data_IF_713694326475
#
_entry.id   IF_713694326475
#
_cell.length_a   1.000
_cell.length_b   1.000
_cell.length_c   1.000
_cell.angle_alpha   90.00
_cell.angle_beta   90.00
_cell.angle_gamma   90.00
#
_symmetry.space_group_name_H-M   'P 1'
#
loop_
_entity.id
_entity.type
_entity.pdbx_description
1 polymer ?
#
# COMPACT_ATOMS: atom_id res chain seq x y z
N UNK A 1 5.22 -23.50 18.61
CA UNK A 1 3.79 -23.85 18.79
C UNK A 1 2.97 -23.33 17.73
N UNK A 2 2.92 -22.23 17.81
CA UNK A 2 1.93 -20.69 16.92
C UNK A 2 1.94 -20.98 15.98
N UNK A 3 3.21 -21.50 15.36
CA UNK A 3 2.71 -21.33 13.31
C UNK A 3 2.40 -22.34 12.62
N UNK A 4 2.21 -23.42 13.24
CA UNK A 4 1.64 -24.41 12.47
C UNK A 4 0.23 -24.83 12.44
N UNK A 5 0.22 -24.29 14.11
CA UNK A 5 -1.42 -23.91 14.09
C UNK A 5 -2.07 -22.69 13.74
N UNK A 6 -1.66 -21.70 13.47
CA UNK A 6 -1.75 -20.84 12.95
C UNK A 6 -1.97 -21.08 11.14
N UNK A 7 -1.17 -21.65 10.24
CA UNK A 7 -1.47 -22.21 9.41
C UNK A 7 -2.51 -22.83 8.98
N UNK A 8 -2.84 -24.21 10.28
CA UNK A 8 -3.83 -25.20 9.86
C UNK A 8 -5.18 -23.82 10.09
N UNK A 9 -5.00 -23.26 11.11
CA UNK A 9 -6.36 -22.48 11.05
C UNK A 9 -6.89 -21.44 10.29
N UNK A 10 -5.35 -20.70 8.96
CA UNK A 10 -5.29 -20.61 8.16
C UNK A 10 -6.32 -21.06 6.86
N UNK A 11 -5.58 -22.45 6.90
CA UNK A 11 -6.05 -23.08 5.81
C UNK A 11 -7.47 -23.71 6.02
N UNK A 12 -8.18 -23.98 7.34
CA UNK A 12 -9.30 -23.78 7.55
C UNK A 12 -10.07 -22.91 6.96
N UNK A 13 -9.50 -21.83 7.38
CA UNK A 13 -10.38 -20.44 6.93
C UNK A 13 -10.63 -20.27 5.81
N UNK A 14 -9.82 -20.66 4.95
CA UNK A 14 -9.61 -20.80 3.04
C UNK A 14 -10.74 -21.79 2.14
N UNK A 15 -10.45 -22.41 3.42
CA UNK A 15 -11.35 -23.90 2.71
C UNK A 15 -13.23 -23.36 3.23
N UNK A 16 -13.40 -23.17 4.51
CA UNK A 16 -14.31 -22.42 4.90
C UNK A 16 -15.19 -21.60 4.29
N UNK A 17 -14.01 -20.29 3.75
CA UNK A 17 -14.68 -19.46 2.54
C UNK A 17 -15.00 -20.14 0.95
N UNK A 18 -14.25 -21.37 0.76
CA UNK A 18 -14.22 -22.29 -0.44
C UNK A 18 -15.99 -22.61 -0.66
N UNK A 19 -16.36 -22.70 0.40
CA UNK A 19 -17.42 -23.74 0.78
C UNK A 19 -18.80 -22.57 1.28
N UNK A 20 -18.36 -21.55 1.61
CA UNK A 20 -19.59 -20.84 1.99
C UNK A 20 -19.94 -19.67 0.69
N UNK A 21 -19.84 -20.20 -0.44
CA UNK A 21 -20.17 -19.78 -1.90
C UNK A 21 -20.79 -20.74 -2.45
N UNK A 22 -21.46 -22.30 -2.25
CA UNK A 22 -21.78 -22.95 -2.32
C UNK A 22 -23.17 -22.97 -1.64
N UNK A 23 -24.25 -23.14 -2.26
CA UNK A 23 -25.59 -22.73 -1.51
C UNK A 23 -26.17 -23.69 -0.88
N UNK A 24 -26.84 -23.12 0.27
CA UNK A 24 -28.10 -23.81 1.26
C UNK A 24 -28.63 -25.27 1.32
N UNK A 25 -28.05 -25.97 0.68
CA UNK A 25 -28.43 -27.81 0.78
C UNK A 25 -27.62 -28.92 1.65
N UNK A 26 -26.32 -28.10 2.35
CA UNK A 26 -25.39 -29.25 3.00
C UNK A 26 -25.32 -29.59 4.56
N UNK A 27 -26.09 -29.14 5.14
CA UNK A 27 -25.96 -29.03 6.87
C UNK A 27 -25.50 -30.44 7.36
N UNK A 28 -25.36 -31.52 6.37
CA UNK A 28 -24.88 -32.96 6.87
C UNK A 28 -23.47 -32.82 6.77
N UNK A 29 -22.88 -32.40 5.48
CA UNK A 29 -21.57 -32.31 4.87
C UNK A 29 -20.77 -31.45 5.80
N UNK A 30 -21.40 -30.16 6.52
CA UNK A 30 -20.77 -29.24 7.37
C UNK A 30 -20.49 -30.33 8.82
N UNK A 31 -21.27 -31.02 9.03
CA UNK A 31 -20.93 -31.69 10.22
C UNK A 31 -20.10 -32.35 10.52
N UNK A 32 -20.07 -33.39 9.17
CA UNK A 32 -19.23 -34.34 9.00
C UNK A 32 -17.32 -33.75 9.24
N UNK A 33 -17.48 -32.67 8.06
CA UNK A 33 -16.12 -31.68 8.35
C UNK A 33 -16.04 -31.22 8.99
N UNK A 34 -16.79 -30.79 10.23
CA UNK A 34 -15.96 -29.96 11.13
C UNK A 34 -15.73 -31.14 12.35
N UNK A 35 -16.08 -32.33 12.21
CA UNK A 35 -15.70 -33.23 13.06
C UNK A 35 -14.43 -33.88 12.35
N UNK A 36 -14.49 -34.16 11.19
CA UNK A 36 -12.71 -34.37 10.77
C UNK A 36 -11.41 -33.69 11.14
N UNK A 37 -11.61 -32.15 11.37
CA UNK A 37 -11.16 -31.30 11.62
C UNK A 37 -10.61 -31.29 13.08
N UNK A 38 -11.68 -31.06 13.67
CA UNK A 38 -11.61 -31.57 15.35
C UNK A 38 -10.76 -32.33 15.39
N UNK A 39 -10.27 -33.58 14.66
CA UNK A 39 -9.54 -34.64 15.07
C UNK A 39 -7.97 -34.31 13.77
N UNK A 40 -8.40 -33.38 13.43
CA UNK A 40 -6.93 -32.67 12.17
C UNK A 40 -6.32 -32.09 13.24
N UNK A 41 -6.90 -30.96 13.98
CA UNK A 41 -6.02 -29.80 14.61
C UNK A 41 -5.65 -30.68 16.41
N UNK A 42 -5.79 -31.81 16.46
CA UNK A 42 -5.33 -32.34 17.71
C UNK A 42 -3.49 -32.66 17.72
N UNK A 43 -3.53 -33.33 16.18
CA UNK A 43 -2.16 -34.08 15.88
C UNK A 43 -1.21 -32.97 15.99
N UNK A 44 -0.22 -32.65 16.75
CA UNK A 44 0.80 -31.69 16.86
C UNK A 44 1.99 -32.65 16.22
N UNK A 45 1.65 -31.54 14.41
CA UNK A 45 2.52 -31.83 13.44
C UNK A 45 3.67 -30.98 13.44
N UNK A 46 4.73 -30.67 13.47
CA UNK A 46 6.32 -29.49 12.93
C UNK A 46 6.01 -29.58 11.42
N UNK A 47 7.06 -28.00 11.31
CA UNK A 47 6.98 -27.94 9.90
C UNK A 47 7.30 -29.10 9.50
N UNK A 48 8.78 -29.92 10.15
CA UNK A 48 9.31 -30.90 10.14
C UNK A 48 8.63 -32.39 9.48
N UNK A 49 8.02 -32.35 10.00
CA UNK A 49 7.08 -33.42 9.51
C UNK A 49 6.21 -33.65 8.26
N UNK A 50 5.64 -32.12 8.22
CA UNK A 50 5.89 -31.91 6.76
C UNK A 50 6.79 -32.14 5.17
N UNK A 51 7.81 -31.59 6.01
CA UNK A 51 8.84 -31.42 4.66
C UNK A 51 9.30 -33.05 5.00
N UNK A 52 9.19 -33.53 5.81
CA UNK A 52 9.56 -35.26 6.17
C UNK A 52 8.52 -36.26 4.95
N UNK A 53 7.27 -35.98 5.19
CA UNK A 53 6.24 -36.38 4.58
C UNK A 53 6.57 -36.72 2.85
N UNK A 54 6.16 -37.86 2.66
CA UNK A 54 6.91 -38.17 1.64
C UNK A 54 5.77 -38.46 0.26
N UNK A 55 4.69 -37.70 0.64
CA UNK A 55 3.52 -37.45 -0.06
C UNK A 55 3.13 -35.71 -0.64
N UNK A 56 4.00 -35.41 -0.47
CA UNK A 56 4.62 -34.10 -0.96
C UNK A 56 5.74 -34.48 -1.52
N UNK A 57 5.72 -33.55 -2.99
CA UNK A 57 6.69 -33.20 -3.72
C UNK A 57 7.62 -32.20 -3.48
N UNK A 58 8.59 -32.22 -3.69
CA UNK A 58 9.57 -30.67 -4.05
C UNK A 58 8.56 -29.27 -3.99
N UNK A 59 8.30 -28.82 -4.99
CA UNK A 59 6.91 -27.88 -4.77
C UNK A 59 6.28 -27.45 -3.78
N UNK A 60 5.30 -28.53 -3.69
CA UNK A 60 4.47 -28.48 -2.62
C UNK A 60 5.39 -28.21 -1.13
N UNK A 61 6.53 -29.18 -1.22
CA UNK A 61 7.08 -28.57 0.11
C UNK A 61 8.07 -26.90 0.55
N UNK A 62 7.86 -26.74 -0.47
CA UNK A 62 8.79 -25.29 -1.11
C UNK A 62 7.24 -24.10 -0.81
N UNK A 63 6.28 -24.49 -1.07
CA UNK A 63 5.16 -23.54 -0.87
C UNK A 63 4.95 -23.44 0.50
N UNK A 64 5.18 -25.07 1.02
CA UNK A 64 5.11 -25.12 2.66
C UNK A 64 5.74 -23.67 3.64
N UNK A 65 6.73 -24.14 3.19
CA UNK A 65 7.79 -23.09 4.01
C UNK A 65 7.43 -22.11 3.50
N UNK A 66 7.54 -21.76 2.13
CA UNK A 66 6.77 -19.88 1.73
C UNK A 66 5.85 -19.32 2.96
N UNK A 67 4.64 -20.26 2.74
CA UNK A 67 3.39 -19.91 3.62
C UNK A 67 3.92 -19.71 4.87
N UNK A 68 4.84 -20.42 5.53
CA UNK A 68 5.38 -20.69 7.33
C UNK A 68 6.41 -19.36 7.07
N UNK A 69 6.96 -19.19 6.29
CA UNK A 69 7.98 -18.28 6.37
C UNK A 69 7.15 -16.92 6.50
N UNK A 70 6.44 -16.59 5.62
CA UNK A 70 5.22 -14.97 5.26
C UNK A 70 4.57 -14.85 6.67
N UNK A 71 4.38 -16.21 7.60
CA UNK A 71 3.93 -15.63 8.71
C UNK A 71 4.94 -15.64 10.31
N UNK A 72 6.18 -16.04 10.03
CA UNK A 72 6.66 -16.15 11.24
C UNK A 72 7.75 -14.87 11.09
N UNK A 73 8.45 -14.81 9.31
CA UNK A 73 9.60 -13.94 9.64
C UNK A 73 8.46 -12.50 9.67
N UNK A 74 9.60 -11.16 10.59
CA UNK A 74 9.02 -10.08 10.39
C UNK A 74 8.69 -9.64 8.78
N UNK A 75 7.58 -8.97 8.68
CA UNK A 75 7.82 -8.04 7.60
C UNK A 75 8.60 -7.41 7.09
N UNK A 76 9.84 -7.38 5.95
CA UNK A 76 10.97 -6.32 6.17
C UNK A 76 10.32 -4.71 6.05
N UNK A 77 11.04 -3.91 6.87
CA UNK A 77 10.61 -2.53 6.92
C UNK A 77 10.91 -1.51 5.16
N UNK A 78 10.11 -1.34 4.61
CA UNK A 78 10.68 -0.55 3.48
C UNK A 78 11.64 0.64 3.93
N UNK A 79 12.75 0.99 2.64
CA UNK A 79 13.21 2.23 2.95
C UNK A 79 11.72 3.42 2.67
N UNK A 80 12.10 4.08 3.66
CA UNK A 80 11.74 5.46 4.36
C UNK A 80 11.76 6.45 3.28
N UNK A 81 10.79 7.30 2.93
CA UNK A 81 10.36 8.44 2.59
C UNK A 81 11.42 9.51 3.61
N UNK A 82 12.51 10.05 2.91
CA UNK A 82 13.11 11.07 3.99
C UNK A 82 12.65 12.83 3.35
N UNK A 83 12.67 12.86 1.93
CA UNK A 83 12.36 14.26 1.65
C UNK A 83 10.91 13.83 0.52
N UNK A 84 10.36 15.27 0.70
CA UNK A 84 9.10 15.51 -0.60
C UNK A 84 9.51 16.94 -1.23
N UNK A 85 10.27 16.95 -2.67
CA UNK A 85 10.75 18.12 -3.14
C UNK A 85 9.59 18.58 -3.53
N UNK A 86 8.77 19.53 -4.03
CA UNK A 86 7.49 20.21 -4.99
C UNK A 86 7.54 21.69 -4.92
N UNK A 87 7.84 21.33 -6.59
CA UNK A 87 7.74 22.97 -7.36
C UNK A 87 6.26 23.76 -8.02
N UNK A 88 6.16 25.04 -7.57
CA UNK A 88 4.33 25.59 -7.89
C UNK A 88 4.77 26.51 -9.03
N UNK A 89 4.43 26.38 -9.74
CA UNK A 89 4.67 27.55 -10.77
C UNK A 89 3.05 27.81 -11.40
N UNK A 90 3.26 28.56 -11.73
CA UNK A 90 1.46 29.17 -12.52
C UNK A 90 1.97 29.01 -14.42
N UNK A 91 1.19 28.84 -14.84
CA UNK A 91 1.30 28.78 -16.48
C UNK A 91 1.19 30.49 -16.75
N UNK A 92 2.31 30.22 -17.86
CA UNK A 92 2.99 31.07 -18.25
C UNK A 92 3.94 32.22 -17.50
N UNK A 93 4.23 31.94 -16.27
CA UNK A 93 5.33 32.60 -16.01
C UNK A 93 6.34 31.86 -15.74
N UNK A 94 7.95 32.12 -16.12
CA UNK A 94 8.83 31.26 -15.82
C UNK A 94 9.81 31.24 -14.50
N UNK A 95 9.08 31.37 -13.82
CA UNK A 95 9.62 31.82 -12.54
C UNK A 95 8.79 30.62 -10.99
N UNK A 96 9.35 29.77 -10.76
CA UNK A 96 7.93 29.38 -9.43
C UNK A 96 8.17 30.67 -8.06
N UNK A 97 6.63 30.39 -7.42
CA UNK A 97 6.41 31.11 -7.09
C UNK A 97 6.54 30.95 -5.56
N UNK A 98 6.55 29.41 -5.55
CA UNK A 98 6.92 28.38 -3.98
C UNK A 98 7.62 27.18 -4.21
N UNK A 99 8.98 26.84 -3.62
CA UNK A 99 9.23 26.13 -3.97
C UNK A 99 8.94 25.28 -2.31
N UNK A 100 8.44 23.77 -2.02
CA UNK A 100 7.78 23.49 -0.52
C UNK A 100 8.93 22.17 -0.61
N UNK A 101 9.53 22.22 0.93
CA UNK A 101 10.14 20.88 0.92
C UNK A 101 9.53 19.86 2.45
N UNK A 102 9.14 18.44 1.96
CA UNK A 102 8.94 18.17 3.30
C UNK A 102 9.89 17.10 3.64
N UNK A 103 10.36 17.48 4.85
CA UNK A 103 11.60 16.43 5.03
C UNK A 103 12.01 15.49 6.33
N UNK A 104 12.19 14.53 6.64
CA UNK A 104 12.27 13.49 7.70
C UNK A 104 13.52 14.07 8.58
N UNK A 105 13.50 14.40 9.79
CA UNK A 105 14.57 14.61 10.65
C UNK A 105 14.31 16.21 10.65
N UNK A 106 15.97 16.29 10.66
CA UNK A 106 16.24 18.11 10.59
C UNK A 106 17.41 18.56 9.80
N UNK A 107 16.98 19.32 9.15
CA UNK A 107 17.44 20.15 7.54
C UNK A 107 17.95 21.57 8.31
N UNK A 108 18.98 22.25 7.49
CA UNK A 108 18.91 23.73 7.38
C UNK A 108 18.31 24.54 6.12
N UNK A 109 17.90 26.10 6.61
CA UNK A 109 17.35 26.37 5.48
C UNK A 109 17.78 27.26 4.61
N UNK A 110 17.23 26.66 3.21
CA UNK A 110 17.42 26.69 2.13
C UNK A 110 17.00 27.71 1.93
N UNK A 111 17.50 28.86 0.71
CA UNK A 111 17.04 30.20 0.69
C UNK A 111 17.16 30.03 -1.32
N UNK A 112 15.82 30.03 -1.96
CA UNK A 112 16.23 30.42 -3.41
C UNK A 112 15.79 31.47 -3.64
N UNK A 113 16.98 31.90 -4.36
CA UNK A 113 16.56 33.46 -5.39
C UNK A 113 15.13 33.59 -6.19
N UNK A 114 15.07 34.69 -5.71
CA UNK A 114 13.22 34.80 -6.57
C UNK A 114 11.84 34.29 -6.43
N UNK A 115 12.08 33.18 -5.28
CA UNK A 115 11.21 32.10 -5.18
C UNK A 115 10.63 32.02 -3.67
N UNK A 116 9.77 31.80 -3.39
CA UNK A 116 9.07 31.15 -1.41
C UNK A 116 9.75 30.28 -1.37
N UNK A 117 10.85 29.81 -0.39
CA UNK A 117 11.15 28.64 0.00
C UNK A 117 10.62 28.19 1.21
N UNK A 118 9.59 27.23 1.48
CA UNK A 118 9.35 26.27 2.82
C UNK A 118 9.89 25.10 2.82
N UNK A 119 10.70 25.11 4.15
CA UNK A 119 11.34 23.88 4.22
C UNK A 119 10.57 23.36 5.63
N UNK A 120 9.63 22.33 5.77
CA UNK A 120 9.25 22.04 7.01
C UNK A 120 9.57 20.31 7.29
N UNK A 121 10.00 20.14 8.71
CA UNK A 121 11.00 19.25 9.42
C UNK A 121 10.16 18.21 9.53
N UNK A 122 9.66 16.98 9.50
CA UNK A 122 8.71 16.21 10.64
C UNK A 122 9.50 15.52 11.45
N UNK A 123 9.24 14.70 12.20
CA UNK A 123 9.59 13.67 13.86
C UNK A 123 9.20 12.66 12.78
N UNK A 124 8.01 12.08 12.58
CA UNK A 124 7.68 10.84 11.69
C UNK A 124 7.35 10.83 10.15
N UNK A 125 7.85 10.18 9.71
CA UNK A 125 7.58 9.59 8.12
C UNK A 125 6.29 10.17 8.21
N UNK A 126 5.16 9.48 8.61
CA UNK A 126 3.79 9.45 8.67
C UNK A 126 3.86 10.96 8.68
N UNK A 127 3.65 11.93 9.21
CA UNK A 127 3.98 13.01 9.27
C UNK A 127 4.31 13.88 8.21
N UNK A 128 5.11 13.85 7.45
CA UNK A 128 6.04 14.20 6.46
C UNK A 128 4.90 13.98 5.50
N UNK A 129 4.57 12.48 4.75
CA UNK A 129 3.70 12.30 4.03
C UNK A 129 2.15 13.58 4.05
N UNK A 130 1.54 13.30 5.46
CA UNK A 130 0.79 14.32 5.77
C UNK A 130 0.81 15.63 5.76
N UNK A 131 1.86 16.51 6.21
CA UNK A 131 1.88 17.08 5.64
C UNK A 131 2.11 17.67 4.65
N UNK A 132 2.69 16.94 3.65
CA UNK A 132 3.07 17.17 2.25
C UNK A 132 1.35 17.07 1.17
N UNK A 133 0.86 16.14 1.89
CA UNK A 133 -0.87 15.70 1.74
C UNK A 133 -1.58 17.17 1.38
N UNK A 134 -1.36 17.98 3.21
CA UNK A 134 -1.91 19.51 3.52
C UNK A 134 -1.35 20.01 2.28
N UNK A 135 -0.22 20.37 1.90
CA UNK A 135 0.10 21.35 1.08
C UNK A 135 -0.10 21.19 -0.26
N UNK A 136 -0.43 20.02 -0.88
CA UNK A 136 -0.64 19.85 -1.57
C UNK A 136 -2.27 20.48 -2.31
N UNK A 137 -3.34 20.40 -1.34
CA UNK A 137 -4.35 20.36 -1.01
C UNK A 137 -4.56 21.76 -0.83
N UNK A 138 -3.75 22.38 -0.10
CA UNK A 138 -3.70 24.18 0.38
C UNK A 138 -3.59 24.95 -1.04
N UNK A 139 -2.82 24.35 -2.03
CA UNK A 139 -2.55 25.01 -3.04
C UNK A 139 -3.38 24.60 -4.38
N UNK A 140 -3.96 23.56 -4.32
CA UNK A 140 -4.61 23.34 -4.99
C UNK A 140 -4.23 23.53 -6.66
N UNK A 141 -3.06 22.31 -6.96
CA UNK A 141 -2.75 22.64 -8.18
C UNK A 141 -3.73 22.05 -9.33
N UNK A 142 -3.93 22.42 -10.16
CA UNK A 142 -4.75 22.28 -11.95
C UNK A 142 -3.96 20.74 -12.62
N UNK A 143 -2.72 21.28 -12.50
CA UNK A 143 -1.40 19.80 -13.08
C UNK A 143 -0.40 19.68 -11.80
N UNK A 144 -0.15 18.19 -12.18
CA UNK A 144 1.11 17.60 -11.27
C UNK A 144 2.07 17.02 -12.56
N UNK A 145 3.16 17.77 -12.03
CA UNK A 145 4.07 16.90 -13.54
C UNK A 145 5.08 16.52 -12.45
N UNK A 146 5.53 15.36 -12.93
CA UNK A 146 7.14 14.56 -12.97
C UNK A 146 7.75 13.82 -13.81
N UNK A 147 8.53 13.59 -13.54
CA UNK A 147 9.43 12.62 -14.15
C UNK A 147 9.75 10.93 -13.65
N UNK A 148 9.07 10.13 -14.41
CA UNK A 148 9.53 8.72 -14.09
C UNK A 148 7.92 8.55 -12.73
N UNK A 149 7.22 9.44 -12.68
CA UNK A 149 6.45 9.43 -11.27
C UNK A 149 5.64 7.97 -11.44
N UNK A 150 5.01 7.60 -12.30
CA UNK A 150 4.42 6.06 -12.70
C UNK A 150 5.02 4.87 -12.42
N UNK A 151 6.28 5.32 -12.73
CA UNK A 151 6.93 4.28 -12.61
C UNK A 151 7.58 3.50 -11.24
N UNK A 152 7.81 5.00 -10.86
CA UNK A 152 8.57 4.81 -8.93
C UNK A 152 7.83 5.66 -8.29
N UNK A 153 7.66 6.69 -8.57
CA UNK A 153 7.43 7.85 -6.90
C UNK A 153 5.98 7.10 -6.46
N UNK A 154 5.04 7.24 -6.92
CA UNK A 154 3.69 6.96 -7.17
C UNK A 154 3.90 5.47 -5.89
N UNK A 155 4.32 4.41 -6.74
CA UNK A 155 4.41 2.99 -6.07
C UNK A 155 5.37 2.82 -5.10
N UNK A 156 6.21 3.53 -4.58
CA UNK A 156 7.26 4.12 -3.29
C UNK A 156 6.47 4.85 -2.48
N UNK A 157 5.78 5.66 -2.98
CA UNK A 157 4.98 6.55 -1.63
C UNK A 157 3.53 6.01 -1.30
N UNK A 158 3.28 5.59 -2.15
CA UNK A 158 1.76 4.35 -1.57
C UNK A 158 1.99 3.50 -0.74
N UNK A 159 2.63 2.97 -1.22
CA UNK A 159 2.94 1.25 -0.63
C UNK A 159 3.76 1.88 1.42
N UNK A 160 4.60 2.92 0.91
CA UNK A 160 4.75 3.78 2.23
C UNK A 160 3.84 3.86 3.11
N UNK A 161 2.93 5.06 2.65
CA UNK A 161 1.83 5.38 3.39
C UNK A 161 0.80 3.77 3.71
N UNK A 162 0.76 2.82 2.64
CA UNK A 162 0.16 2.03 3.18
C UNK A 162 1.28 1.04 4.44
N UNK A 163 2.10 1.26 4.36
CA UNK A 163 2.86 0.42 5.89
C UNK A 163 2.83 1.22 6.77
N UNK A 164 2.46 2.49 6.87
CA UNK A 164 2.86 3.59 7.96
C UNK A 164 1.28 3.62 8.36
N UNK A 165 -0.12 3.05 7.85
CA UNK A 165 -1.36 3.11 8.54
C UNK A 165 -1.89 4.98 7.98
N UNK A 166 -1.16 5.11 6.96
CA UNK A 166 -2.07 6.68 6.41
C UNK A 166 -2.74 6.32 5.01
N UNK A 167 -2.86 5.66 4.47
CA UNK A 167 -4.11 5.32 3.41
C UNK A 167 -4.99 4.93 3.83
N UNK A 168 -6.25 5.55 3.44
CA UNK A 168 -7.96 5.53 3.65
C UNK A 168 -8.40 4.43 4.01
N UNK A 169 -8.49 3.93 4.82
CA UNK A 169 -9.77 2.34 5.03
C UNK A 169 -10.26 2.26 3.75
N UNK A 170 -10.69 1.08 2.93
CA UNK A 170 -11.77 1.00 2.10
C UNK A 170 -12.85 0.94 3.09
N UNK A 171 -13.04 0.62 4.36
CA UNK A 171 -14.10 0.25 5.20
C UNK A 171 -14.77 1.96 5.79
N UNK A 172 -13.87 3.12 6.08
CA UNK A 172 -14.43 3.86 6.47
C UNK A 172 -15.51 4.64 6.20
N UNK A 173 -16.57 4.44 6.86
CA UNK A 173 -17.58 5.45 6.96
C UNK A 173 -17.36 7.06 6.20
N UNK A 174 -17.26 7.44 5.41
CA UNK A 174 -17.43 9.21 5.47
C UNK A 174 -17.92 10.13 6.01
N UNK A 175 -19.08 9.54 6.80
CA UNK A 175 -19.67 10.07 7.92
C UNK A 175 -19.05 10.59 8.90
N UNK A 176 -18.11 9.69 9.52
CA UNK A 176 -17.28 10.15 10.45
C UNK A 176 -15.99 10.12 10.70
N UNK A 177 -15.45 10.23 9.03
CA UNK A 177 -13.73 10.87 9.18
C UNK A 177 -13.33 12.07 9.44
N UNK A 178 -13.02 12.47 10.64
CA UNK A 178 -12.47 13.94 10.27
C UNK A 178 -11.12 13.84 10.19
N UNK A 179 -10.31 12.53 9.99
CA UNK A 179 -8.91 12.85 9.63
C UNK A 179 -8.74 13.29 8.30
N UNK A 180 -7.32 13.70 8.22
CA UNK A 180 -7.05 13.28 6.55
C UNK A 180 -5.93 12.42 6.47
N UNK A 181 -6.44 12.59 5.20
CA UNK A 181 -5.39 10.88 4.72
C UNK A 181 -4.59 11.08 3.49
N UNK A 182 -3.44 10.36 3.70
CA UNK A 182 -3.07 10.35 2.32
C UNK A 182 -3.54 10.35 0.52
N UNK A 183 -4.25 9.65 0.65
CA UNK A 183 -5.41 9.54 -0.44
C UNK A 183 -6.29 10.43 -1.13
N UNK A 184 -5.75 11.63 -0.13
CA UNK A 184 -7.12 13.15 -0.02
C UNK A 184 -6.44 14.27 -1.01
N UNK A 185 -6.04 13.73 -2.37
CA UNK A 185 -5.29 14.69 -3.20
C UNK A 185 -6.47 15.21 -4.26
N UNK A 186 -7.36 15.01 -3.78
CA UNK A 186 -8.53 15.21 -4.72
C UNK A 186 -8.84 16.62 -5.04
N UNK A 187 -8.87 17.73 -5.98
CA UNK A 187 -9.88 18.75 -6.26
C UNK A 187 -10.90 18.64 -5.62
N UNK A 188 -11.74 17.74 -5.97
CA UNK A 188 -13.05 17.61 -5.86
C UNK A 188 -13.33 17.47 -4.13
N UNK A 189 -14.08 18.06 -3.57
CA UNK A 189 -14.27 18.28 -2.28
C UNK A 189 -15.17 16.22 -1.93
N UNK A 190 -14.77 16.01 -1.11
CA UNK A 190 -15.48 14.85 -0.88
C UNK A 190 -14.78 13.51 -1.55
N UNK A 191 -13.83 13.79 -2.78
CA UNK A 191 -13.58 12.46 -3.51
C UNK A 191 -12.00 12.10 -3.25
N UNK A 192 -12.17 10.84 -3.25
CA UNK A 192 -10.81 10.49 -2.75
C UNK A 192 -9.81 9.94 -3.55
N UNK A 193 -8.53 10.11 -3.49
CA UNK A 193 -7.94 8.96 -4.77
C UNK A 193 -7.29 7.86 -4.47
N UNK A 194 -7.53 6.99 -5.54
CA UNK A 194 -7.25 5.39 -5.62
C UNK A 194 -6.04 4.91 -6.64
N UNK A 195 -5.51 4.51 -5.85
CA UNK A 195 -4.11 3.85 -6.59
C UNK A 195 -4.80 2.95 -7.62
N UNK A 196 -4.04 3.26 -8.64
CA UNK A 196 -4.43 2.75 -10.54
C UNK A 196 -3.25 1.82 -11.05
N UNK A 197 -3.33 0.62 -10.91
CA UNK A 197 -2.04 -0.29 -11.89
C UNK A 197 -2.22 -0.41 -12.80
N UNK A 198 -1.49 -0.15 -13.88
CA UNK A 198 -1.92 -0.76 -15.64
C UNK A 198 -0.55 -1.08 -16.03
N UNK A 199 -0.93 -2.38 -16.71
CA UNK A 199 0.52 -2.49 -17.79
C UNK A 199 0.20 -2.06 -18.99
N UNK A 200 0.74 -1.63 -19.43
CA UNK A 200 1.46 -1.01 -20.97
C UNK A 200 2.48 -1.67 -21.63
N UNK A 201 1.65 -1.96 -22.83
CA UNK A 201 2.85 -2.66 -23.71
C UNK A 201 3.14 -1.24 -25.25
N UNK A 202 4.49 -1.20 -24.89
CA UNK A 202 4.94 -0.06 -26.24
C UNK A 202 6.13 -0.87 -26.71
N UNK A 203 6.70 -0.57 -27.81
CA UNK A 203 7.94 -0.76 -28.34
C UNK A 203 9.10 -1.31 -27.82
N UNK A 204 9.19 -0.78 -26.54
CA UNK A 204 10.61 -1.56 -25.66
C UNK A 204 10.23 -2.33 -24.78
N UNK A 205 8.52 -2.64 -24.32
CA UNK A 205 8.85 -4.17 -23.76
C UNK A 205 7.07 -3.87 -22.98
N UNK A 206 6.98 -4.60 -22.27
CA UNK A 206 5.94 -4.06 -21.21
C UNK A 206 6.34 -3.49 -19.60
N UNK A 207 5.62 -2.62 -19.80
CA UNK A 207 6.07 -1.28 -18.50
C UNK A 207 4.81 -1.71 -17.61
N UNK A 208 5.05 -1.78 -15.83
CA UNK A 208 3.77 -0.93 -14.92
C UNK A 208 3.61 -0.10 -15.00
N UNK A 209 2.52 0.73 -15.32
CA UNK A 209 2.57 1.85 -14.63
C UNK A 209 1.64 1.75 -13.11
N UNK A 210 2.58 2.38 -12.32
CA UNK A 210 1.49 3.07 -10.84
C UNK A 210 1.27 4.68 -10.70
N UNK A 211 0.08 4.66 -10.18
CA UNK A 211 -0.73 6.57 -10.15
C UNK A 211 -1.45 6.61 -9.75
N UNK A 212 -1.46 7.60 -8.75
CA UNK A 212 -3.30 7.80 -7.91
C UNK A 212 -3.95 8.74 -9.20
N UNK A 213 -5.50 7.87 -9.14
CA UNK A 213 -6.31 8.81 -9.73
C UNK A 213 -7.49 9.64 -9.19
N UNK A 214 -6.92 11.08 -9.40
CA UNK A 214 -6.98 12.07 -8.76
C UNK A 214 -7.84 13.26 -9.52
N UNK A 215 -9.47 12.91 -9.05
CA UNK A 215 -10.44 13.55 -9.18
C UNK A 215 -10.18 15.18 -9.46
N UNK A 216 -9.74 15.95 -10.66
CA UNK A 216 -9.95 17.52 -10.95
C UNK A 216 -8.31 18.07 -10.95
N UNK A 217 -7.38 17.30 -11.20
CA UNK A 217 -6.12 16.99 -11.28
C UNK A 217 -5.44 16.33 -12.50
N UNK A 218 -4.81 17.14 -13.07
CA UNK A 218 -4.05 16.26 -14.41
C UNK A 218 -2.98 16.08 -13.98
N UNK A 219 -2.22 14.75 -14.10
CA UNK A 219 -1.10 14.11 -13.81
C UNK A 219 -0.27 13.86 -15.18
N UNK A 220 0.82 14.73 -15.39
CA UNK A 220 1.56 14.57 -16.53
C UNK A 220 2.77 14.01 -16.17
N UNK A 221 3.60 12.08 -16.83
CA UNK A 221 4.99 11.85 -16.20
C UNK A 221 5.55 12.19 -18.02
N UNK A 222 6.68 12.76 -17.69
CA UNK A 222 7.69 13.35 -18.55
C UNK A 222 8.67 11.80 -19.47
N UNK A 223 8.52 11.28 -18.53
CA UNK A 223 9.37 9.60 -18.78
C UNK A 223 8.97 9.11 -19.86
#
# INVERSE_FOLDING_TARGET
NSVIERFRIMEAREKRKKYRNKDDDDDEEIHNISQSWGTYVRKKATLLDYLNDKKFDAGKKLEIIDEAAKIILPSLEGDKVTFIGTTFMRVGECEPYLNYMAVLGDCDEIEIENSETIVECYETERDLLMGWTEMIRDQHPDILIGYNTFGFDWKFVTERAQELNCMRPESLDERYDEEIWFAELSRNKGEFCKKIEKEIRIASGTHQMIYMDMPGVIQIDLY
#
